data_IF_600793822477
#
_entry.id   IF_600793822477
#
_cell.length_a   1.000
_cell.length_b   1.000
_cell.length_c   1.000
_cell.angle_alpha   90.00
_cell.angle_beta   90.00
_cell.angle_gamma   90.00
#
_symmetry.space_group_name_H-M   'P 1'
#
loop_
_entity.id
_entity.type
_entity.pdbx_description
1 polymer ?
#
# COMPACT_ATOMS: atom_id res chain seq x y z
N UNK A 1 3.13 -19.37 12.88
CA UNK A 1 3.79 -17.98 12.94
C UNK A 1 4.66 -18.75 14.35
N UNK A 2 3.42 -19.72 15.30
CA UNK A 2 3.59 -20.39 16.31
C UNK A 2 3.86 -21.69 16.08
N UNK A 3 3.60 -22.33 15.31
CA UNK A 3 4.10 -24.11 15.20
C UNK A 3 5.24 -24.34 15.13
N UNK A 4 5.56 -25.28 16.07
CA UNK A 4 6.61 -25.75 16.89
C UNK A 4 7.20 -25.31 18.08
N UNK A 5 6.36 -24.18 18.25
CA UNK A 5 7.49 -23.21 19.56
C UNK A 5 7.94 -24.30 20.66
N UNK A 6 6.93 -25.51 20.68
CA UNK A 6 7.09 -25.91 22.55
C UNK A 6 8.23 -27.38 21.84
N UNK A 7 8.77 -27.19 20.66
CA UNK A 7 9.48 -28.47 20.61
C UNK A 7 10.82 -27.65 20.20
N UNK A 8 11.50 -26.53 21.38
CA UNK A 8 12.98 -26.34 21.17
C UNK A 8 13.17 -25.87 20.53
N UNK A 9 12.52 -25.00 19.38
CA UNK A 9 12.59 -24.68 18.06
C UNK A 9 13.64 -23.51 18.26
N UNK A 10 13.33 -22.55 19.61
CA UNK A 10 13.89 -20.87 19.60
C UNK A 10 13.89 -20.78 21.24
N UNK A 11 15.10 -20.11 21.42
CA UNK A 11 15.64 -19.28 22.33
C UNK A 11 14.38 -19.13 23.54
N UNK A 12 14.40 -18.88 24.70
CA UNK A 12 13.62 -18.61 25.99
C UNK A 12 14.18 -17.48 26.63
N UNK A 13 13.92 -16.33 27.10
CA UNK A 13 14.91 -15.78 28.03
C UNK A 13 13.37 -15.45 29.16
N UNK A 14 13.81 -14.80 30.32
CA UNK A 14 12.87 -14.22 31.51
C UNK A 14 12.30 -12.94 31.10
N UNK A 15 10.94 -12.67 31.66
CA UNK A 15 11.05 -11.54 31.30
C UNK A 15 11.05 -10.48 32.21
N UNK A 16 10.37 -9.05 31.84
CA UNK A 16 10.42 -7.82 32.31
C UNK A 16 11.54 -8.22 34.50
N UNK A 17 10.50 -8.85 34.71
CA UNK A 17 10.08 -8.77 36.35
C UNK A 17 10.33 -10.52 36.70
N UNK A 18 11.00 -11.01 35.77
CA UNK A 18 11.31 -12.13 36.20
C UNK A 18 10.17 -13.48 36.60
N UNK A 19 8.87 -13.53 35.82
CA UNK A 19 8.38 -14.38 37.27
C UNK A 19 7.66 -15.41 35.40
N UNK A 20 7.73 -15.07 34.71
CA UNK A 20 7.52 -15.80 33.24
C UNK A 20 9.18 -15.90 32.08
N UNK A 21 8.75 -16.86 31.64
CA UNK A 21 9.52 -16.65 30.28
C UNK A 21 8.44 -16.74 29.01
N UNK A 22 9.55 -15.72 28.33
CA UNK A 22 9.18 -15.59 26.93
C UNK A 22 10.26 -15.87 25.56
N UNK A 23 9.62 -15.81 24.63
CA UNK A 23 10.69 -16.98 23.22
C UNK A 23 11.51 -15.44 22.93
N UNK A 24 12.32 -15.31 22.28
CA UNK A 24 13.36 -14.03 21.91
C UNK A 24 12.91 -14.11 20.41
N UNK A 25 12.91 -15.10 19.71
CA UNK A 25 11.94 -14.70 18.16
C UNK A 25 10.77 -16.15 18.15
N UNK A 26 9.89 -15.81 16.92
CA UNK A 26 9.31 -17.06 16.57
C UNK A 26 9.47 -18.00 16.04
N UNK A 27 9.38 -19.25 15.63
CA UNK A 27 9.65 -20.11 14.75
C UNK A 27 9.33 -19.60 13.45
N UNK A 28 8.27 -18.85 13.04
CA UNK A 28 8.73 -17.89 11.91
C UNK A 28 7.96 -19.25 10.49
N UNK A 29 7.71 -19.59 10.94
CA UNK A 29 7.69 -20.34 9.05
C UNK A 29 7.05 -20.15 7.97
N UNK A 30 6.67 -18.79 8.60
CA UNK A 30 5.59 -17.88 7.33
C UNK A 30 6.50 -16.83 7.21
N UNK A 31 7.45 -15.86 6.04
CA UNK A 31 8.49 -15.44 5.72
C UNK A 31 7.11 -13.39 5.99
N UNK A 32 7.01 -13.36 7.30
CA UNK A 32 5.88 -12.34 7.59
C UNK A 32 6.49 -10.66 7.00
N UNK A 33 7.77 -10.60 7.78
CA UNK A 33 8.56 -9.11 7.72
C UNK A 33 8.25 -8.76 6.26
N UNK A 34 8.52 -9.56 5.05
CA UNK A 34 8.30 -8.92 3.99
C UNK A 34 6.45 -8.87 3.47
N UNK A 35 5.90 -10.29 3.89
CA UNK A 35 4.77 -10.26 3.67
C UNK A 35 3.85 -8.95 4.26
N UNK A 36 3.97 -8.94 5.05
CA UNK A 36 2.99 -8.05 5.89
C UNK A 36 4.01 -6.74 5.68
N UNK A 37 4.93 -6.31 6.02
CA UNK A 37 5.82 -5.27 5.68
C UNK A 37 6.04 -4.83 7.81
N UNK A 38 6.74 -3.81 7.46
CA UNK A 38 6.82 -3.01 8.84
C UNK A 38 6.95 -1.63 8.32
N UNK A 39 6.25 -0.60 9.91
CA UNK A 39 6.51 0.94 9.42
C UNK A 39 7.18 1.16 11.34
N UNK A 40 7.85 1.82 11.30
CA UNK A 40 8.47 2.23 12.63
C UNK A 40 9.47 3.55 12.78
N UNK A 41 9.73 4.30 13.90
CA UNK A 41 10.31 5.74 13.70
C UNK A 41 10.89 5.01 15.50
N UNK A 42 12.22 5.24 15.36
CA UNK A 42 13.00 5.33 16.45
C UNK A 42 13.84 6.54 16.67
N UNK A 43 14.99 6.23 17.92
CA UNK A 43 16.05 7.28 17.92
C UNK A 43 17.01 7.46 17.29
N UNK A 44 17.16 8.39 16.21
CA UNK A 44 17.77 8.57 15.31
C UNK A 44 17.62 7.56 13.46
N UNK A 45 16.79 7.20 13.22
CA UNK A 45 16.51 6.17 12.47
C UNK A 45 14.36 6.11 12.05
N UNK A 46 14.31 5.53 10.75
CA UNK A 46 13.32 4.99 10.64
C UNK A 46 12.95 4.06 9.74
N UNK A 47 11.82 3.22 9.62
CA UNK A 47 11.90 2.13 8.54
C UNK A 47 10.11 2.17 8.23
N UNK A 48 10.28 1.87 6.89
CA UNK A 48 9.11 1.69 6.13
C UNK A 48 9.14 0.12 4.93
N UNK A 49 8.94 -0.38 5.22
CA UNK A 49 8.82 -1.44 4.37
C UNK A 49 7.62 -2.04 3.77
N UNK A 50 6.98 -2.18 2.76
CA UNK A 50 5.67 -2.61 2.55
C UNK A 50 5.42 -3.77 1.68
N UNK A 51 4.22 -4.39 1.83
CA UNK A 51 3.95 -6.24 1.85
C UNK A 51 3.94 -6.32 0.50
N UNK A 52 4.11 -7.25 0.51
CA UNK A 52 4.51 -8.63 -0.70
C UNK A 52 3.75 -10.12 -0.56
N UNK A 53 3.83 -10.53 -2.22
CA UNK A 53 3.00 -11.52 -2.52
C UNK A 53 3.37 -12.44 -1.91
N UNK A 54 2.73 -13.23 -1.36
CA UNK A 54 2.94 -14.33 -0.30
C UNK A 54 3.95 -15.59 -1.61
N UNK A 55 3.08 -15.38 -2.74
CA UNK A 55 3.41 -16.35 -3.53
C UNK A 55 4.91 -16.23 -4.55
N UNK A 56 4.64 -15.22 -4.55
CA UNK A 56 6.11 -13.97 -5.13
C UNK A 56 7.40 -14.05 -4.11
N UNK A 57 6.80 -14.00 -3.13
CA UNK A 57 8.11 -14.09 -1.77
C UNK A 57 8.45 -16.07 -1.82
N UNK A 58 7.41 -16.22 -1.78
CA UNK A 58 7.71 -17.99 -1.88
C UNK A 58 8.88 -18.42 -3.20
N UNK A 59 8.64 -18.05 -4.25
CA UNK A 59 8.98 -18.31 -5.92
C UNK A 59 10.54 -17.93 -5.30
N UNK A 60 10.90 -16.53 -4.73
CA UNK A 60 12.17 -16.06 -4.52
C UNK A 60 12.92 -16.69 -3.71
N UNK A 61 12.22 -17.20 -2.74
CA UNK A 61 12.88 -17.77 -1.55
C UNK A 61 13.61 -19.10 -2.06
N UNK A 62 12.42 -20.30 -2.96
CA UNK A 62 12.57 -21.62 -3.44
C UNK A 62 13.92 -21.31 -4.33
N UNK A 63 14.05 -20.05 -5.47
CA UNK A 63 15.37 -19.81 -6.37
C UNK A 63 16.57 -19.31 -5.94
N UNK A 64 16.42 -18.63 -4.79
CA UNK A 64 17.59 -18.08 -3.56
C UNK A 64 18.34 -19.86 -3.03
N UNK A 65 17.40 -20.89 -2.71
CA UNK A 65 17.62 -21.98 -1.96
C UNK A 65 18.81 -23.03 -3.40
N UNK A 66 17.85 -23.02 -4.54
CA UNK A 66 18.48 -23.62 -5.57
C UNK A 66 19.89 -22.78 -5.85
N UNK A 67 19.94 -21.35 -6.03
CA UNK A 67 21.04 -20.58 -6.79
C UNK A 67 21.36 -19.50 -5.55
N UNK A 68 22.17 -19.70 -4.49
CA UNK A 68 22.41 -18.73 -3.64
C UNK A 68 22.85 -17.74 -4.04
N UNK A 69 23.56 -17.69 -5.41
CA UNK A 69 24.43 -16.25 -5.78
C UNK A 69 23.36 -15.98 -6.72
N UNK A 70 22.63 -16.09 -6.81
CA UNK A 70 21.00 -15.80 -7.75
C UNK A 70 21.02 -13.99 -7.61
N UNK A 71 21.10 -13.53 -9.11
CA UNK A 71 21.34 -12.04 -8.67
C UNK A 71 20.51 -11.44 -8.59
N UNK A 72 19.90 -10.02 -7.93
CA UNK A 72 19.02 -8.95 -7.76
C UNK A 72 18.35 -8.73 -9.06
N UNK A 73 18.82 -8.79 -9.70
CA UNK A 73 18.16 -9.00 -11.21
C UNK A 73 16.61 -9.83 -11.15
N UNK A 74 17.11 -11.61 -11.58
CA UNK A 74 16.37 -12.11 -11.38
C UNK A 74 15.68 -12.49 -10.11
N UNK A 75 15.64 -11.94 -9.08
CA UNK A 75 14.70 -12.37 -7.68
C UNK A 75 13.74 -10.77 -7.74
N UNK A 76 14.40 -9.89 -8.98
CA UNK A 76 13.66 -8.54 -9.05
C UNK A 76 12.30 -9.26 -10.09
N UNK A 77 12.44 -10.50 -10.97
CA UNK A 77 11.68 -10.46 -11.82
C UNK A 77 10.30 -11.94 -11.23
N UNK A 78 11.08 -12.60 -10.13
CA UNK A 78 10.04 -12.76 -9.35
C UNK A 78 9.18 -12.35 -8.34
N UNK A 79 9.77 -11.50 -7.52
CA UNK A 79 9.00 -10.21 -6.46
C UNK A 79 9.14 -8.63 -7.28
N UNK A 80 8.02 -8.84 -8.50
CA UNK A 80 8.08 -7.49 -9.27
C UNK A 80 7.76 -5.98 -8.61
N UNK A 81 7.19 -6.24 -7.15
CA UNK A 81 7.22 -5.44 -6.66
C UNK A 81 6.42 -5.53 -5.58
N UNK A 82 5.80 -4.86 -4.43
CA UNK A 82 4.74 -4.95 -3.21
C UNK A 82 3.79 -5.16 -3.41
N UNK A 83 2.75 -6.03 -3.11
CA UNK A 83 1.35 -6.04 -3.45
C UNK A 83 0.59 -5.49 -1.53
N UNK A 84 -0.04 -4.41 -2.06
CA UNK A 84 -0.80 -3.68 -1.20
C UNK A 84 -2.37 -4.35 -1.21
N UNK A 85 -3.17 -4.58 0.32
CA UNK A 85 -4.05 -5.15 0.61
C UNK A 85 -5.30 -4.29 0.67
N UNK A 86 -5.00 -2.77 0.14
CA UNK A 86 -5.75 -1.50 -0.54
C UNK A 86 -6.17 -1.40 -1.96
N UNK A 87 -4.85 -2.23 -2.64
CA UNK A 87 -4.65 -2.56 -4.26
C UNK A 87 -4.14 -1.04 -4.53
N UNK A 88 -4.88 -0.02 -5.96
CA UNK A 88 -4.33 0.86 -6.39
C UNK A 88 -3.35 0.23 -7.06
N UNK A 89 -2.51 1.17 -8.25
CA UNK A 89 -1.55 1.54 -9.12
C UNK A 89 -0.48 1.77 -8.82
N UNK A 90 0.68 1.25 -8.52
CA UNK A 90 2.16 1.37 -8.68
C UNK A 90 2.71 2.86 -10.09
N UNK A 91 3.19 3.26 -10.01
CA UNK A 91 3.34 4.85 -11.14
C UNK A 91 5.22 3.88 -11.08
N UNK A 92 5.56 3.48 -12.09
CA UNK A 92 7.00 3.02 -12.38
C UNK A 92 7.36 1.54 -11.90
N UNK A 93 8.24 1.38 -12.73
CA UNK A 93 9.16 -0.03 -11.50
C UNK A 93 10.49 0.96 -11.34
N UNK A 94 10.99 1.68 -11.25
CA UNK A 94 12.30 2.33 -10.98
C UNK A 94 12.87 2.10 -9.56
N UNK A 95 11.71 2.92 -9.03
CA UNK A 95 11.69 2.86 -7.66
C UNK A 95 11.73 1.41 -6.72
N UNK A 96 10.75 0.76 -7.22
CA UNK A 96 11.00 -0.62 -6.86
C UNK A 96 12.06 -1.40 -6.55
N UNK A 97 12.50 -1.30 -7.71
CA UNK A 97 14.15 -1.67 -8.59
C UNK A 97 15.43 -0.96 -7.54
N UNK A 98 15.39 0.28 -7.54
CA UNK A 98 16.07 1.05 -6.48
C UNK A 98 15.96 0.43 -5.00
N UNK A 99 14.58 0.58 -4.74
CA UNK A 99 14.44 -0.07 -3.22
C UNK A 99 15.12 -1.34 -2.86
N UNK A 100 14.88 -2.45 -3.86
CA UNK A 100 15.54 -3.52 -3.47
C UNK A 100 16.93 -4.03 -3.57
N UNK A 101 17.61 -3.26 -4.19
CA UNK A 101 18.76 -2.83 -4.16
C UNK A 101 19.90 -2.47 -2.83
N UNK A 102 19.13 -1.17 -2.67
CA UNK A 102 19.70 -0.14 -2.24
C UNK A 102 19.41 -0.42 -0.59
N UNK A 103 18.06 -0.87 -0.25
CA UNK A 103 17.53 -0.57 0.81
C UNK A 103 16.28 0.40 0.67
N UNK A 104 16.77 1.42 0.02
CA UNK A 104 15.72 3.21 0.06
C UNK A 104 15.21 3.24 -1.52
N UNK A 105 14.24 3.74 -1.91
CA UNK A 105 13.64 4.23 -2.59
C UNK A 105 12.21 4.72 -2.48
N UNK A 106 11.83 5.35 -3.65
CA UNK A 106 10.32 6.00 -4.00
C UNK A 106 9.38 5.01 -4.49
N UNK A 107 8.37 4.81 -4.16
CA UNK A 107 7.10 4.08 -4.59
C UNK A 107 5.71 5.00 -4.94
N UNK A 108 5.78 5.19 -6.03
CA UNK A 108 4.52 6.29 -5.77
C UNK A 108 3.44 5.36 -5.65
N UNK A 109 2.16 5.34 -5.35
CA UNK A 109 1.20 4.49 -5.54
C UNK A 109 -0.29 5.53 -6.17
N UNK A 110 -1.46 5.25 -6.91
CA UNK A 110 -2.46 5.91 -7.35
C UNK A 110 -3.50 5.07 -6.92
N UNK A 111 -4.28 5.98 -6.49
CA UNK A 111 -5.91 5.11 -6.83
C UNK A 111 -6.25 4.81 -7.96
N UNK A 112 -7.04 3.61 -7.86
CA UNK A 112 -7.41 3.09 -9.38
C UNK A 112 -8.92 3.96 -8.96
N UNK A 113 -9.60 4.15 -10.41
CA UNK A 113 -10.83 5.06 -10.34
C UNK A 113 -11.47 4.95 -12.00
N UNK A 114 -12.38 5.33 -12.29
CA UNK A 114 -13.25 4.65 -13.43
C UNK A 114 -14.02 6.33 -13.82
N UNK A 115 -14.62 6.12 -14.78
CA UNK A 115 -15.90 7.25 -14.88
C UNK A 115 -16.94 7.12 -15.60
N UNK A 116 -18.02 8.11 -14.97
CA UNK A 116 -19.24 7.19 -15.09
C UNK A 116 -20.42 8.55 -15.69
N UNK A 117 -20.94 8.65 -16.25
CA UNK A 117 -21.95 9.46 -16.95
C UNK A 117 -23.20 9.40 -16.68
N UNK A 118 -23.66 10.18 -15.50
CA UNK A 118 -25.43 10.21 -15.21
C UNK A 118 -25.79 11.42 -15.77
N UNK A 119 -26.88 11.82 -16.99
CA UNK A 119 -27.73 12.60 -17.37
C UNK A 119 -26.91 13.89 -17.48
N UNK A 120 -26.01 13.63 -18.09
CA UNK A 120 -24.80 14.74 -18.75
C UNK A 120 -24.15 15.29 -17.49
N UNK A 121 -23.78 14.75 -16.68
CA UNK A 121 -23.11 15.23 -15.56
C UNK A 121 -22.08 14.10 -15.67
N UNK A 122 -20.23 13.63 -15.67
CA UNK A 122 -19.62 12.91 -15.13
C UNK A 122 -19.25 12.93 -13.91
N UNK A 123 -19.08 11.81 -13.59
CA UNK A 123 -18.72 11.63 -11.92
C UNK A 123 -17.37 10.96 -12.40
N UNK A 124 -15.90 11.19 -11.11
CA UNK A 124 -14.83 10.04 -11.39
C UNK A 124 -15.72 9.00 -9.75
N UNK A 125 -15.39 7.91 -10.32
CA UNK A 125 -15.21 6.70 -9.09
C UNK A 125 -14.17 6.16 -8.61
N UNK A 126 -13.59 6.18 -7.69
CA UNK A 126 -12.81 5.56 -7.15
C UNK A 126 -12.76 4.55 -6.27
N UNK A 127 -12.23 3.39 -6.89
CA UNK A 127 -12.67 1.71 -6.21
C UNK A 127 -11.57 1.67 -5.14
N UNK A 128 -10.67 1.48 -5.40
CA UNK A 128 -9.23 1.11 -4.68
C UNK A 128 -8.14 2.85 -4.14
N UNK A 129 -8.05 2.82 -3.05
CA UNK A 129 -6.77 3.97 -2.53
C UNK A 129 -5.41 3.23 -2.30
N UNK A 130 -4.61 4.56 -2.47
CA UNK A 130 -3.17 4.04 -1.50
C UNK A 130 -3.34 3.34 -0.28
N UNK A 131 -2.34 2.56 -0.09
CA UNK A 131 -1.94 1.81 1.37
C UNK A 131 -2.13 2.64 2.47
N UNK A 132 -2.16 2.67 3.50
CA UNK A 132 -2.52 3.35 4.95
C UNK A 132 -2.97 4.90 4.67
N UNK A 133 -4.14 4.85 3.79
CA UNK A 133 -4.73 5.81 3.46
C UNK A 133 -6.06 5.92 3.81
N UNK A 134 -6.73 6.52 4.89
CA UNK A 134 -8.57 6.77 4.74
C UNK A 134 -9.02 7.66 3.79
N UNK A 135 -10.81 6.79 3.54
CA UNK A 135 -11.23 7.75 2.80
C UNK A 135 -12.14 9.21 3.38
N UNK A 136 -11.77 9.07 4.13
CA UNK A 136 -11.86 9.96 5.24
C UNK A 136 -11.26 11.54 5.26
N UNK A 137 -9.81 10.85 5.33
CA UNK A 137 -8.66 12.09 5.07
C UNK A 137 -8.94 12.93 3.35
N UNK A 138 -9.03 11.40 2.78
CA UNK A 138 -9.11 12.05 0.86
C UNK A 138 -9.89 12.64 0.97
N UNK A 139 -11.42 13.18 1.84
CA UNK A 139 -12.42 13.53 1.18
C UNK A 139 -12.70 15.19 2.09
N UNK A 140 -11.65 14.96 3.22
CA UNK A 140 -11.07 16.54 4.02
C UNK A 140 -10.26 16.87 2.95
N UNK A 141 -9.19 16.06 2.49
CA UNK A 141 -8.19 16.95 1.54
C UNK A 141 -8.64 17.84 0.14
N UNK A 142 -9.87 17.08 -0.72
CA UNK A 142 -10.46 17.02 -1.41
C UNK A 142 -11.24 18.59 -1.29
N UNK A 143 -12.39 18.76 0.23
CA UNK A 143 -12.96 19.59 0.38
C UNK A 143 -12.07 21.17 0.74
N UNK A 144 -10.84 21.01 1.15
CA UNK A 144 -10.11 21.71 1.99
C UNK A 144 -9.33 22.16 -0.09
N UNK A 145 -8.98 21.66 -0.82
CA UNK A 145 -8.72 21.76 -2.22
C UNK A 145 -9.78 22.48 -2.72
N UNK A 146 -10.77 22.51 -3.11
CA UNK A 146 -12.62 23.05 -3.39
C UNK A 146 -12.07 24.73 -2.90
N UNK A 147 -12.03 24.40 -1.10
CA UNK A 147 -12.13 25.70 -0.13
C UNK A 147 -11.12 26.77 -0.53
N UNK A 148 -10.04 26.38 -0.77
CA UNK A 148 -8.94 27.21 -1.29
C UNK A 148 -8.99 27.55 -2.44
N UNK A 149 -9.71 27.15 -3.72
CA UNK A 149 -10.08 27.25 -4.69
C UNK A 149 -8.82 26.71 -5.92
N UNK A 150 -7.87 25.79 -5.32
CA UNK A 150 -6.95 24.65 -6.06
C UNK A 150 -7.68 23.67 -7.36
N UNK A 151 -8.92 23.41 -7.09
CA UNK A 151 -9.89 22.66 -7.37
C UNK A 151 -11.50 23.42 -7.36
N UNK A 152 -11.68 23.99 -8.51
CA UNK A 152 -13.00 24.31 -9.03
C UNK A 152 -13.72 23.66 -9.64
N UNK A 153 -13.56 22.43 -10.05
CA UNK A 153 -14.25 22.06 -11.03
C UNK A 153 -14.97 20.70 -10.48
N UNK A 154 -15.14 20.46 -9.17
CA UNK A 154 -15.74 19.23 -8.33
C UNK A 154 -17.02 20.30 -7.89
N UNK A 155 -18.10 19.72 -7.91
CA UNK A 155 -19.97 19.58 -7.39
C UNK A 155 -19.75 19.40 -6.50
N UNK A 156 -19.26 18.08 -5.83
CA UNK A 156 -19.72 17.24 -5.38
C UNK A 156 -18.85 15.67 -4.20
N UNK A 157 -18.47 15.66 -3.21
CA UNK A 157 -17.79 14.72 -2.73
C UNK A 157 -18.81 13.55 -1.85
N UNK A 158 -18.80 12.55 -2.01
CA UNK A 158 -19.85 10.97 -2.03
C UNK A 158 -19.24 10.31 -1.42
N UNK A 159 -19.02 9.82 0.05
CA UNK A 159 -18.56 8.16 -0.01
C UNK A 159 -19.71 7.27 0.23
N UNK A 160 -19.83 6.44 -0.72
CA UNK A 160 -21.01 5.28 -1.31
C UNK A 160 -20.55 4.24 -1.46
N UNK A 161 -19.77 4.11 -0.33
CA UNK A 161 -19.24 2.60 0.09
C UNK A 161 -19.85 1.52 0.92
N UNK A 162 -20.39 0.64 0.49
CA UNK A 162 -20.75 -0.22 1.36
C UNK A 162 -20.63 -1.81 0.95
N UNK A 163 -21.01 -2.52 1.68
CA UNK A 163 -20.48 -4.00 2.44
C UNK A 163 -20.38 -4.42 1.48
N UNK A 164 -21.91 -4.57 0.00
CA UNK A 164 -21.83 -5.09 -1.11
C UNK A 164 -20.95 -4.63 -2.48
N UNK A 165 -20.63 -3.59 -2.88
CA UNK A 165 -19.88 -3.04 -3.37
C UNK A 165 -18.21 -2.21 -3.09
N UNK A 166 -18.39 -3.10 -2.27
CA UNK A 166 -16.69 -2.46 -1.51
C UNK A 166 -16.85 -1.02 -1.36
N UNK A 167 -15.55 -0.45 -1.48
CA UNK A 167 -15.03 0.84 -1.25
C UNK A 167 -15.54 1.95 -2.76
N UNK A 168 -16.16 2.70 -2.60
CA UNK A 168 -16.48 3.79 -3.64
C UNK A 168 -17.17 5.09 -3.28
N UNK A 169 -15.76 5.87 -3.78
CA UNK A 169 -15.67 7.51 -3.60
C UNK A 169 -16.55 7.92 -4.76
N UNK A 170 -17.42 8.85 -4.59
CA UNK A 170 -17.86 9.38 -5.97
C UNK A 170 -17.36 10.94 -5.89
N UNK A 171 -16.82 11.43 -6.77
CA UNK A 171 -16.63 12.61 -7.28
C UNK A 171 -17.46 13.71 -8.03
N UNK A 172 -18.49 14.22 -8.07
CA UNK A 172 -19.12 15.02 -9.21
C UNK A 172 -18.56 15.95 -9.49
N UNK A 173 -18.54 16.29 -10.85
CA UNK A 173 -18.08 17.26 -11.58
C UNK A 173 -18.87 18.07 -11.93
N UNK A 174 -18.67 19.64 -12.04
CA UNK A 174 -19.52 20.30 -12.63
C UNK A 174 -20.25 20.50 -14.11
N UNK A 175 -21.04 20.88 -14.30
CA UNK A 175 -21.19 20.80 -15.68
C UNK A 175 -21.19 21.57 -16.71
N UNK A 176 -20.31 22.06 -15.92
CA UNK A 176 -19.50 23.49 -17.09
C UNK A 176 -18.10 22.52 -17.43
N UNK A 177 -17.66 21.17 -17.10
CA UNK A 177 -16.02 20.34 -17.22
C UNK A 177 -16.62 19.75 -18.29
N UNK A 178 -15.90 19.85 -19.58
CA UNK A 178 -16.35 19.37 -20.44
C UNK A 178 -14.76 18.04 -20.88
N UNK A 179 -13.76 18.46 -20.18
CA UNK A 179 -12.45 17.59 -19.78
C UNK A 179 -12.35 17.23 -18.24
N UNK A 180 -12.46 16.15 -17.84
CA UNK A 180 -12.36 15.29 -16.13
C UNK A 180 -10.62 15.06 -15.98
N UNK A 181 -9.79 15.47 -17.03
CA UNK A 181 -8.43 15.18 -17.55
C UNK A 181 -7.91 16.17 -16.41
N UNK A 182 -7.91 16.97 -16.75
CA UNK A 182 -7.74 18.56 -15.39
C UNK A 182 -7.83 18.43 -14.42
N UNK A 183 -9.66 17.96 -13.76
CA UNK A 183 -9.85 17.53 -12.79
C UNK A 183 -9.03 16.43 -12.04
N UNK A 184 -8.81 15.27 -12.70
CA UNK A 184 -8.30 14.02 -12.21
C UNK A 184 -7.19 14.37 -11.76
N UNK A 185 -6.31 15.22 -12.82
CA UNK A 185 -4.25 15.89 -12.49
C UNK A 185 -4.69 16.69 -11.43
N UNK A 186 -5.22 16.88 -11.21
CA UNK A 186 -5.44 18.11 -9.51
C UNK A 186 -5.78 17.47 -8.49
N UNK A 187 -6.56 16.33 -8.61
CA UNK A 187 -6.65 16.00 -7.45
C UNK A 187 -5.27 14.79 -7.12
N UNK A 188 -4.79 13.85 -7.96
CA UNK A 188 -3.85 13.42 -7.55
C UNK A 188 -2.61 14.40 -7.49
N UNK A 189 -2.28 15.51 -7.52
CA UNK A 189 -1.44 16.56 -7.11
C UNK A 189 -1.88 17.44 -5.88
N UNK A 190 -3.23 17.19 -5.37
CA UNK A 190 -3.59 18.42 -4.42
C UNK A 190 -3.94 17.48 -3.53
N UNK A 191 -4.22 16.04 -3.47
CA UNK A 191 -4.88 15.24 -2.62
C UNK A 191 -4.30 13.71 -2.42
#
# INVERSE_FOLDING_TARGET
>A
MLEDIDKETVDFARNYDDSRDEPLVLPGRFPNLLCNGSSGIAVGMATSLPPHNLGEVGAALEALLEEPDISGEKLLQLCPGPDFPTGGTIMGRSGIAQAYLTGRGLITVRAKYHIEEKAKRRSLVFTEIPYQVTVAAIVESIVEAVKNGKIETISDVNNETNARTGMRLVVELKKSVDDETVTLNQLFKFT
#
